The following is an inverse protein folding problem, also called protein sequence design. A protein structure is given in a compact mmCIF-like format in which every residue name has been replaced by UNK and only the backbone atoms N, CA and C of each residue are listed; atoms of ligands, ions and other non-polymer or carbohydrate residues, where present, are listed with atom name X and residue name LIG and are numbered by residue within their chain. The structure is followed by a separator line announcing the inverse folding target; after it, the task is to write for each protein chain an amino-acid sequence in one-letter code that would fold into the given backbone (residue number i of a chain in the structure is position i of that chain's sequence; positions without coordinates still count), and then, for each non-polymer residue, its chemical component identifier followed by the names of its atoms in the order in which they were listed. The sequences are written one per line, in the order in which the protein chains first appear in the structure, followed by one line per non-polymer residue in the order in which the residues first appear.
data_IF_057685309152
#
_entry.id   IF_057685309152
#
_cell.length_a   1.000
_cell.length_b   1.000
_cell.length_c   1.000
_cell.angle_alpha   90.00
_cell.angle_beta   90.00
_cell.angle_gamma   90.00
#
_symmetry.space_group_name_H-M   'P 1'
#
loop_
_entity.id
_entity.type
_entity.pdbx_description
1 polymer ?
#
# COMPACT_ATOMS: atom_id res chain seq x y z
N UNK A 1 -23.37 12.80 5.54
CA UNK A 1 -21.60 13.50 5.47
C UNK A 1 -21.00 12.95 6.86
N UNK A 2 -22.10 12.53 7.83
CA UNK A 2 -21.42 11.71 9.21
C UNK A 2 -21.08 9.98 8.73
N UNK A 3 -21.34 9.29 7.63
CA UNK A 3 -20.72 8.23 7.18
C UNK A 3 -19.52 8.24 6.66
N UNK A 4 -19.00 9.53 5.61
CA UNK A 4 -18.12 9.65 4.72
C UNK A 4 -16.76 10.00 6.04
N UNK A 5 -17.38 10.64 7.21
CA UNK A 5 -16.41 11.43 8.38
C UNK A 5 -15.76 9.99 8.83
N UNK A 6 -16.77 8.70 9.09
CA UNK A 6 -16.54 7.84 9.76
C UNK A 6 -15.35 6.86 9.12
N UNK A 7 -15.97 6.82 7.75
CA UNK A 7 -15.04 6.14 6.61
C UNK A 7 -13.25 6.59 6.66
N UNK A 8 -13.60 8.02 6.54
CA UNK A 8 -12.34 8.65 6.64
C UNK A 8 -11.07 8.51 8.17
N UNK A 9 -12.08 8.52 9.02
CA UNK A 9 -11.29 8.43 10.59
C UNK A 9 -10.80 6.83 10.30
N UNK A 10 -11.77 5.46 9.81
CA UNK A 10 -11.26 4.25 10.20
C UNK A 10 -9.78 4.45 9.23
N UNK A 11 -10.25 4.69 7.62
CA UNK A 11 -8.79 4.64 6.95
C UNK A 11 -7.96 5.42 7.61
N UNK A 12 -8.28 6.72 8.29
CA UNK A 12 -7.04 7.49 9.40
C UNK A 12 -6.43 6.42 10.50
N UNK A 13 -7.14 5.70 11.00
CA UNK A 13 -6.79 5.07 12.15
C UNK A 13 -5.91 4.24 11.60
N UNK A 14 -6.49 2.95 10.82
CA UNK A 14 -5.56 2.01 9.98
C UNK A 14 -4.06 2.20 9.31
N UNK A 15 -4.53 3.41 8.22
CA UNK A 15 -2.73 4.02 8.13
C UNK A 15 -1.77 3.96 9.31
N UNK A 16 -2.21 4.61 10.56
CA UNK A 16 -1.27 4.91 11.15
C UNK A 16 -0.85 3.88 12.16
N UNK A 17 -2.05 3.05 12.21
CA UNK A 17 -1.62 1.57 12.76
C UNK A 17 -0.93 0.80 11.80
N UNK A 18 -1.07 0.93 10.34
CA UNK A 18 -0.08 -0.02 9.52
C UNK A 18 1.08 0.71 9.67
N UNK A 19 0.99 2.07 9.78
CA UNK A 19 2.71 2.60 9.86
C UNK A 19 3.65 2.26 11.09
N UNK A 20 3.16 2.47 12.19
CA UNK A 20 3.10 1.90 13.24
C UNK A 20 3.58 0.61 13.57
N UNK A 21 3.13 -0.27 12.85
CA UNK A 21 3.38 -1.71 12.49
C UNK A 21 4.57 -1.70 11.56
N UNK A 22 4.66 -0.96 10.96
CA UNK A 22 5.76 -1.13 9.74
C UNK A 22 7.02 -0.47 10.61
N UNK A 23 6.67 0.52 11.49
CA UNK A 23 7.98 1.33 11.78
C UNK A 23 8.62 0.24 13.05
N UNK A 24 7.40 -0.27 13.89
CA UNK A 24 8.03 -1.94 14.93
C UNK A 24 8.71 -2.68 14.49
N UNK A 25 8.07 -3.15 13.01
CA UNK A 25 8.96 -4.31 12.29
C UNK A 25 10.21 -3.61 11.59
N UNK A 26 10.16 -2.49 11.43
CA UNK A 26 11.45 -2.02 10.92
C UNK A 26 12.68 -2.22 12.27
N UNK A 27 12.17 -1.58 13.11
CA UNK A 27 13.26 -1.64 14.29
C UNK A 27 13.57 -3.02 15.17
N UNK A 28 12.86 -4.03 14.85
CA UNK A 28 12.94 -5.31 15.24
C UNK A 28 14.21 -5.74 13.92
N UNK A 29 14.35 -5.16 13.09
CA UNK A 29 15.40 -5.20 11.75
C UNK A 29 16.63 -4.59 11.59
N UNK A 30 16.59 -3.73 12.93
CA UNK A 30 17.66 -2.34 12.68
C UNK A 30 17.51 -1.36 12.06
N UNK A 31 16.45 -1.17 11.65
CA UNK A 31 16.05 0.02 10.68
C UNK A 31 14.69 0.62 11.26
N UNK A 32 14.82 2.23 10.41
CA UNK A 32 13.96 3.01 11.66
C UNK A 32 12.23 2.28 10.81
N UNK A 33 12.62 2.07 10.08
CA UNK A 33 11.08 1.28 8.99
C UNK A 33 12.07 -0.06 8.13
N UNK A 34 10.56 -1.06 8.33
CA UNK A 34 10.97 -1.99 7.61
C UNK A 34 10.73 -2.04 5.86
N UNK A 35 12.06 -1.31 5.18
CA UNK A 35 12.22 -1.10 4.16
C UNK A 35 12.95 -2.36 3.35
N UNK A 36 11.92 -2.89 2.40
CA UNK A 36 12.06 -4.01 1.19
C UNK A 36 13.45 -3.66 0.78
N UNK A 37 14.58 -4.28 0.80
CA UNK A 37 15.64 -4.75 0.35
C UNK A 37 15.19 -5.10 -0.99
N UNK A 38 14.58 -6.17 -1.86
CA UNK A 38 14.55 -6.67 -2.85
C UNK A 38 14.22 -5.85 -3.85
N UNK A 39 15.01 -5.53 -4.67
CA UNK A 39 14.26 -4.92 -5.59
C UNK A 39 13.32 -4.90 -7.01
N UNK A 40 12.77 -5.90 -6.83
CA UNK A 40 12.09 -6.58 -7.32
C UNK A 40 10.19 -6.42 -6.10
N UNK A 41 10.26 -6.39 -5.27
CA UNK A 41 9.37 -5.89 -4.29
C UNK A 41 9.50 -4.22 -4.30
N UNK A 42 10.13 -3.38 -4.16
CA UNK A 42 10.35 -1.77 -4.42
C UNK A 42 9.42 -1.41 -5.94
N UNK A 43 10.05 -2.54 -6.83
CA UNK A 43 9.24 -2.24 -8.37
C UNK A 43 7.89 -1.99 -8.29
N UNK A 44 7.49 -3.03 -7.83
CA UNK A 44 6.09 -3.60 -7.69
C UNK A 44 5.32 -3.10 -6.09
N UNK A 45 5.89 -2.25 -5.15
CA UNK A 45 4.98 -1.36 -4.54
C UNK A 45 5.54 0.54 -4.88
N UNK A 46 6.18 0.82 -6.04
CA UNK A 46 6.53 1.73 -6.49
C UNK A 46 4.49 1.81 -7.22
N UNK A 47 4.71 0.59 -8.14
CA UNK A 47 3.71 0.12 -9.22
C UNK A 47 2.16 0.25 -8.42
N UNK A 48 2.09 0.06 -7.21
CA UNK A 48 1.06 0.02 -6.08
C UNK A 48 0.67 1.75 -5.97
N UNK A 49 1.85 2.20 -5.46
CA UNK A 49 1.50 3.88 -5.09
C UNK A 49 1.05 3.94 -6.12
N UNK A 50 1.53 4.19 -7.55
CA UNK A 50 1.40 4.45 -8.86
C UNK A 50 -0.46 4.19 -9.36
N UNK A 51 -0.56 3.28 -9.16
CA UNK A 51 -2.26 3.16 -8.92
C UNK A 51 -2.96 3.91 -7.59
N UNK A 52 -2.70 3.96 -6.61
CA UNK A 52 -3.31 4.97 -5.80
C UNK A 52 -3.39 6.00 -6.15
N UNK A 53 -2.06 6.68 -6.82
CA UNK A 53 -2.27 7.88 -7.52
C UNK A 53 -2.72 8.23 -8.49
N UNK A 54 -3.17 7.37 -9.62
CA UNK A 54 -3.97 7.72 -10.74
C UNK A 54 -5.65 7.00 -10.32
N UNK A 55 -5.95 6.97 -8.88
CA UNK A 55 -7.02 6.80 -8.39
C UNK A 55 -7.32 7.82 -8.13
N UNK A 56 -6.67 9.05 -7.23
CA UNK A 56 -6.77 10.55 -7.15
C UNK A 56 -7.11 11.24 -8.42
N UNK A 57 -6.42 11.25 -9.65
CA UNK A 57 -6.93 11.53 -11.09
C UNK A 57 -8.11 10.96 -11.67
N UNK A 58 -8.30 9.70 -11.53
CA UNK A 58 -9.55 9.01 -12.11
C UNK A 58 -10.66 9.75 -11.23
N UNK A 59 -10.66 9.94 -9.79
CA UNK A 59 -12.36 10.45 -8.83
C UNK A 59 -12.15 11.86 -9.17
N UNK A 60 -11.26 12.43 -9.93
CA UNK A 60 -11.36 14.17 -10.03
C UNK A 60 -11.84 13.54 -12.01
N UNK A 61 -12.12 12.73 -12.34
CA UNK A 61 -12.68 12.60 -13.58
C UNK A 61 -14.17 11.99 -13.51
N UNK A 62 -14.97 11.80 -12.23
CA UNK A 62 -15.81 11.22 -11.95
C UNK A 62 -16.25 9.63 -12.53
N UNK A 63 -15.05 8.88 -12.91
CA UNK A 63 -14.55 7.36 -13.21
C UNK A 63 -14.58 6.76 -11.92
N UNK A 64 -15.73 5.93 -11.29
CA UNK A 64 -15.98 5.56 -10.35
C UNK A 64 -15.30 4.23 -10.97
N UNK A 65 -16.02 3.31 -11.65
CA UNK A 65 -15.31 2.03 -12.00
C UNK A 65 -14.07 1.98 -12.04
N UNK A 66 -13.15 2.74 -12.68
CA UNK A 66 -11.44 3.09 -12.34
C UNK A 66 -11.07 2.95 -11.16
N UNK A 67 -11.70 3.48 -9.97
CA UNK A 67 -11.20 3.67 -8.70
C UNK A 67 -10.76 2.58 -8.19
N UNK A 68 -12.19 1.24 -9.10
CA UNK A 68 -11.86 -0.07 -8.24
C UNK A 68 -10.55 -0.89 -9.17
N UNK A 69 -10.48 -0.72 -10.33
CA UNK A 69 -9.66 -1.33 -11.04
C UNK A 69 -8.33 -0.79 -10.40
N UNK A 70 -7.98 0.30 -9.75
CA UNK A 70 -6.88 0.71 -9.56
C UNK A 70 -6.78 0.45 -8.00
N UNK A 71 -7.69 0.10 -7.52
CA UNK A 71 -7.82 -0.34 -6.23
C UNK A 71 -7.06 -2.03 -6.36
N UNK A 72 -8.09 -2.95 -7.22
CA UNK A 72 -7.26 -4.25 -7.68
C UNK A 72 -6.14 -4.20 -8.07
N UNK A 73 -5.44 -3.06 -9.03
CA UNK A 73 -3.85 -3.30 -9.30
C UNK A 73 -3.11 -2.79 -8.76
N UNK A 74 -3.45 -2.31 -7.54
CA UNK A 74 -2.69 -1.75 -6.20
C UNK A 74 -2.51 -3.08 -5.15
N UNK A 75 -3.40 -3.52 -5.35
CA UNK A 75 -3.47 -4.47 -4.04
C UNK A 75 -2.52 -5.72 -4.57
N UNK A 76 -2.95 -6.02 -6.38
CA UNK A 76 -2.13 -7.01 -6.53
C UNK A 76 -1.08 -6.93 -7.10
N UNK A 77 -0.26 -6.01 -7.26
CA UNK A 77 1.01 -5.64 -7.58
C UNK A 77 1.91 -5.77 -5.81
N UNK A 78 1.37 -4.73 -5.41
CA UNK A 78 1.60 -5.33 -3.61
C UNK A 78 2.03 -6.98 -2.94
N UNK A 79 0.77 -7.56 -3.08
CA UNK A 79 0.99 -9.05 -3.14
C UNK A 79 2.04 -10.07 -3.47
N UNK A 80 2.10 -9.62 -5.05
CA UNK A 80 3.06 -10.24 -5.92
C UNK A 80 4.55 -9.45 -5.49
N UNK A 81 4.46 -8.34 -4.96
CA UNK A 81 6.04 -8.35 -4.88
C UNK A 81 6.35 -8.67 -3.41
N UNK A 82 5.17 -9.00 -2.45
CA UNK A 82 5.17 -9.57 -0.71
C UNK A 82 5.98 -10.96 -0.94
N UNK A 83 5.50 -11.86 -1.87
CA UNK A 83 5.43 -12.92 -2.43
C UNK A 83 7.10 -13.17 -2.55
N UNK A 84 7.01 -12.54 -3.46
CA UNK A 84 8.20 -12.08 -4.58
C UNK A 84 9.76 -12.06 -3.03
N UNK A 85 9.46 -11.20 -2.57
CA UNK A 85 10.05 -10.60 -1.19
C UNK A 85 10.25 -12.32 0.24
N UNK A 86 9.07 -12.47 0.15
CA UNK A 86 9.30 -13.72 1.04
C UNK A 86 9.94 -14.74 1.01
N UNK A 87 9.85 -15.46 -0.81
CA UNK A 87 10.85 -16.08 -1.60
C UNK A 87 12.38 -16.06 -1.75
N UNK A 88 12.22 -14.57 -1.31
CA UNK A 88 13.66 -14.23 -1.68
C UNK A 88 14.53 -13.87 -0.01
N UNK A 89 13.93 -14.43 1.15
CA UNK A 89 14.72 -14.55 1.94
C UNK A 89 14.21 -15.42 3.08
N UNK A 90 13.65 -16.64 2.74
CA UNK A 90 13.52 -18.37 2.76
C UNK A 90 13.99 -18.97 2.16
N UNK A 91 14.68 -18.62 1.14
CA UNK A 91 16.19 -19.58 0.34
C UNK A 91 16.93 -19.72 0.81
#
# INVERSE_FOLDING_TARGET
MESSMLASLVMLVLGVALAALNYWAGRLMGTPFAVPTSRGFRVLAALSGAFVIVSLFVRAADLEWAIIVCAAGAAISYGLGSVLHYRSTHR
#
